data_IF_976371931803
#
_entry.id   IF_976371931803
#
_cell.length_a   1.000
_cell.length_b   1.000
_cell.length_c   1.000
_cell.angle_alpha   90.00
_cell.angle_beta   90.00
_cell.angle_gamma   90.00
#
_symmetry.space_group_name_H-M   'P 1'
#
loop_
_entity.id
_entity.type
_entity.pdbx_description
1 polymer ?
#
# COMPACT_ATOMS: atom_id res chain seq x y z
N UNK A 1 -6.49 -13.04 -2.70
CA UNK A 1 -7.79 -11.22 -2.93
C UNK A 1 -8.17 -11.18 -4.48
N UNK A 2 -9.03 -10.74 -4.32
CA UNK A 2 -10.12 -10.54 -5.53
C UNK A 2 -9.39 -9.05 -6.11
N UNK A 3 -8.84 -8.71 -7.44
CA UNK A 3 -7.90 -8.06 -7.74
C UNK A 3 -8.90 -6.53 -8.41
N UNK A 4 -10.46 -6.73 -8.30
CA UNK A 4 -11.97 -5.72 -8.52
C UNK A 4 -12.68 -6.19 -7.48
N UNK A 5 -13.55 -4.99 -6.60
CA UNK A 5 -14.87 -4.78 -5.78
C UNK A 5 -15.60 -4.47 -7.08
N UNK A 6 -17.29 -5.59 -5.93
CA UNK A 6 -18.14 -4.80 -6.90
C UNK A 6 -19.10 -3.43 -5.82
N UNK A 7 -19.23 -2.40 -6.69
CA UNK A 7 -19.87 -0.84 -5.98
C UNK A 7 -20.65 -0.84 -6.66
N UNK A 8 -21.68 -0.80 -5.41
CA UNK A 8 -23.23 -0.41 -6.32
C UNK A 8 -23.40 1.35 -5.85
N UNK A 9 -23.23 1.70 -7.05
CA UNK A 9 -23.69 3.30 -7.03
C UNK A 9 -24.97 3.81 -6.87
N UNK A 10 -25.67 4.76 -6.00
CA UNK A 10 -26.39 5.52 -5.98
C UNK A 10 -28.03 5.16 -7.13
N UNK A 11 -27.16 5.04 -8.68
CA UNK A 11 -28.30 5.12 -9.44
C UNK A 11 -28.64 3.38 -9.43
N UNK A 12 -28.02 2.98 -8.82
CA UNK A 12 -28.83 1.59 -8.99
C UNK A 12 -27.27 0.49 -9.81
N UNK A 13 -26.47 1.32 -10.48
CA UNK A 13 -25.63 0.93 -11.34
C UNK A 13 -24.33 -0.07 -10.36
N UNK A 14 -24.12 -1.68 -10.88
CA UNK A 14 -22.75 -2.37 -10.06
C UNK A 14 -21.55 -2.16 -11.34
N UNK A 15 -20.88 -1.19 -10.50
CA UNK A 15 -19.06 -1.35 -11.42
C UNK A 15 -18.32 -1.82 -10.88
N UNK A 16 -17.27 -2.72 -11.43
CA UNK A 16 -16.21 -3.00 -10.83
C UNK A 16 -14.75 -2.19 -10.30
N UNK A 17 -14.49 -1.96 -9.21
CA UNK A 17 -13.55 -1.42 -8.99
C UNK A 17 -12.23 -1.67 -8.68
N UNK A 18 -11.11 -1.66 -9.32
CA UNK A 18 -10.00 -2.22 -8.86
C UNK A 18 -9.93 -2.13 -6.63
N UNK A 19 -9.79 -3.46 -6.60
CA UNK A 19 -9.41 -3.11 -5.19
C UNK A 19 -8.32 -2.15 -4.93
N UNK A 20 -8.53 -1.30 -3.73
CA UNK A 20 -7.00 -0.22 -3.57
C UNK A 20 -5.64 -0.36 -3.04
N UNK A 21 -5.31 -2.31 -2.58
CA UNK A 21 -4.26 -2.77 -3.35
C UNK A 21 -3.80 -2.84 -4.70
N UNK A 22 -4.79 -3.27 -5.21
CA UNK A 22 -4.37 -3.39 -6.68
C UNK A 22 -4.19 -1.86 -7.71
N UNK A 23 -4.63 -0.89 -7.28
CA UNK A 23 -4.16 0.35 -7.02
C UNK A 23 -2.99 0.88 -6.80
N UNK A 24 -2.71 0.70 -5.56
CA UNK A 24 -1.68 1.44 -5.09
C UNK A 24 0.10 0.02 -5.75
N UNK A 25 -0.32 -1.21 -5.65
CA UNK A 25 0.37 -1.80 -6.39
C UNK A 25 0.56 -1.06 -7.74
N UNK A 26 -0.43 -0.63 -8.70
CA UNK A 26 -0.45 -0.19 -10.26
C UNK A 26 1.19 0.80 -9.94
N UNK A 27 0.60 2.13 -8.50
CA UNK A 27 0.98 3.31 -8.27
C UNK A 27 2.60 3.00 -8.31
N UNK A 28 2.90 2.31 -7.59
CA UNK A 28 4.18 2.03 -7.21
C UNK A 28 5.07 1.61 -8.52
N UNK A 29 4.48 0.26 -9.15
CA UNK A 29 4.71 0.20 -10.37
C UNK A 29 5.37 0.87 -11.16
N UNK A 30 4.35 1.94 -11.63
CA UNK A 30 4.20 2.90 -12.55
C UNK A 30 5.54 3.94 -12.09
N UNK A 31 5.39 4.63 -10.73
CA UNK A 31 6.46 4.94 -10.07
C UNK A 31 7.94 4.62 -10.54
N UNK A 32 7.98 3.40 -10.55
CA UNK A 32 9.12 2.56 -10.38
C UNK A 32 10.01 2.39 -11.97
N UNK A 33 8.98 2.60 -12.83
CA UNK A 33 9.44 2.88 -14.16
C UNK A 33 9.40 3.95 -14.65
N UNK A 34 8.95 4.94 -14.07
CA UNK A 34 8.94 6.54 -14.67
C UNK A 34 9.36 7.84 -13.71
N UNK A 35 9.51 7.40 -12.81
CA UNK A 35 10.14 8.07 -11.58
C UNK A 35 11.20 9.29 -11.93
N UNK A 36 11.76 9.36 -12.84
CA UNK A 36 12.78 10.26 -13.47
C UNK A 36 11.81 11.12 -14.44
N UNK A 37 10.40 10.90 -14.80
CA UNK A 37 9.78 11.50 -15.47
C UNK A 37 9.08 12.53 -14.39
N UNK A 38 8.16 12.10 -13.29
CA UNK A 38 7.18 12.66 -12.88
C UNK A 38 7.21 12.16 -11.72
N UNK A 39 6.73 12.91 -10.62
CA UNK A 39 6.42 12.37 -9.31
C UNK A 39 4.75 11.53 -8.78
N UNK A 40 3.88 11.68 -10.10
CA UNK A 40 2.66 12.07 -9.83
C UNK A 40 2.23 10.36 -9.11
N UNK A 41 2.40 9.74 -9.44
CA UNK A 41 2.37 8.50 -9.16
C UNK A 41 2.93 7.92 -7.76
N UNK A 42 3.83 8.24 -7.18
CA UNK A 42 4.15 8.59 -5.65
C UNK A 42 3.12 9.46 -4.65
N UNK A 43 2.52 10.36 -4.88
CA UNK A 43 1.53 11.36 -4.48
C UNK A 43 0.24 10.49 -4.42
N UNK A 44 -0.02 9.69 -5.86
CA UNK A 44 -1.20 9.29 -5.35
C UNK A 44 -1.44 8.07 -4.70
N UNK A 45 0.14 7.27 -4.49
CA UNK A 45 0.13 6.47 -3.80
C UNK A 45 -0.26 6.86 -2.50
N UNK A 46 0.52 8.13 -1.98
CA UNK A 46 0.55 8.45 -0.59
C UNK A 46 -1.20 8.82 -0.48
N UNK A 47 -1.63 9.26 -1.76
CA UNK A 47 -3.31 9.33 -1.06
C UNK A 47 -4.02 8.42 -0.58
N UNK A 48 -3.32 6.96 -1.57
CA UNK A 48 -4.34 5.68 -1.13
C UNK A 48 -3.55 4.89 0.11
N UNK A 49 -2.57 5.39 0.75
CA UNK A 49 -2.04 4.83 1.58
C UNK A 49 -3.25 5.81 2.86
N UNK A 50 -3.24 6.89 2.63
CA UNK A 50 -4.00 7.59 3.67
C UNK A 50 -5.59 6.85 3.73
N UNK A 51 -6.22 6.97 2.75
CA UNK A 51 -7.69 6.05 2.64
C UNK A 51 -7.60 4.78 3.67
N UNK A 52 -6.16 3.70 3.91
CA UNK A 52 -6.06 2.95 4.57
C UNK A 52 -6.00 2.98 6.31
N UNK A 53 -5.72 4.13 6.51
CA UNK A 53 -6.16 4.67 7.67
C UNK A 53 -7.34 5.90 8.01
N UNK A 54 -8.11 5.76 7.78
CA UNK A 54 -9.50 6.89 6.97
C UNK A 54 -11.15 5.98 7.12
N UNK A 55 -12.29 6.65 7.29
CA UNK A 55 -13.24 5.78 7.34
C UNK A 55 -13.72 4.49 7.48
N UNK A 56 -14.07 3.43 6.23
CA UNK A 56 -13.78 1.99 7.22
C UNK A 56 -12.46 1.46 7.35
N UNK A 57 -11.63 2.12 6.63
CA UNK A 57 -10.33 1.01 6.94
C UNK A 57 -9.96 1.34 8.33
N UNK A 58 -10.16 2.43 9.13
CA UNK A 58 -10.21 3.05 10.31
C UNK A 58 -10.76 2.45 10.92
N UNK A 59 -12.35 1.94 10.73
CA UNK A 59 -12.87 0.67 11.88
C UNK A 59 -11.94 -0.43 11.81
N UNK A 60 -12.31 -1.06 10.72
CA UNK A 60 -11.33 -2.21 10.38
C UNK A 60 -9.90 -1.84 11.11
N UNK A 61 -9.11 -1.17 10.86
CA UNK A 61 -7.87 -1.52 11.70
C UNK A 61 -8.19 -1.82 13.80
N UNK A 62 -9.29 -0.78 14.24
CA UNK A 62 -9.21 -1.39 15.61
C UNK A 62 -10.58 -2.49 15.72
N UNK A 63 -11.32 -3.11 14.51
CA UNK A 63 -12.45 -4.05 14.93
C UNK A 63 -11.38 -5.19 14.23
N UNK A 64 -10.64 -5.54 13.67
CA UNK A 64 -9.86 -6.53 13.20
C UNK A 64 -8.57 -7.02 13.07
N UNK A 65 -8.01 -5.50 13.43
CA UNK A 65 -6.33 -5.49 13.21
C UNK A 65 -5.78 -4.96 14.60
N UNK A 66 -7.01 -4.78 15.79
CA UNK A 66 -5.86 -4.37 16.93
C UNK A 66 -4.45 -4.71 17.18
N UNK A 67 -4.42 -5.90 17.01
CA UNK A 67 -3.02 -6.08 17.59
C UNK A 67 -1.91 -5.64 16.66
N UNK A 68 -2.07 -5.55 15.31
CA UNK A 68 -1.16 -4.64 14.52
C UNK A 68 -1.43 -2.89 15.01
N UNK A 69 -2.52 -2.46 15.58
CA UNK A 69 -2.30 -1.09 16.01
C UNK A 69 -1.16 -0.67 16.94
N UNK A 70 -1.46 -2.49 17.74
CA UNK A 70 -0.70 -2.55 18.82
C UNK A 70 1.01 -2.66 18.83
N UNK A 71 1.33 -3.14 17.91
CA UNK A 71 2.98 -3.02 16.90
C UNK A 71 3.50 -1.35 16.94
N UNK A 72 2.48 -1.25 16.26
CA UNK A 72 2.63 0.37 15.76
C UNK A 72 2.64 1.70 16.83
N UNK A 73 2.38 1.07 18.12
CA UNK A 73 2.14 2.17 19.21
C UNK A 73 0.50 3.22 19.23
N UNK A 74 -0.64 2.53 18.15
CA UNK A 74 -1.83 2.79 18.08
C UNK A 74 -1.67 3.90 16.71
N UNK A 75 -0.86 4.45 16.47
CA UNK A 75 -0.32 5.15 15.31
C UNK A 75 -1.25 4.21 13.92
N UNK A 76 -2.51 4.55 13.57
CA UNK A 76 -3.58 4.07 12.65
C UNK A 76 -2.83 4.63 11.24
N UNK A 77 -2.12 5.76 10.78
CA UNK A 77 -1.54 6.00 9.78
C UNK A 77 -0.12 5.13 9.18
N UNK A 78 0.56 4.93 9.93
CA UNK A 78 1.33 3.62 10.09
C UNK A 78 0.81 2.38 9.85
N UNK A 79 0.00 1.92 10.96
CA UNK A 79 -0.76 0.63 11.31
C UNK A 79 -1.43 0.06 9.46
N UNK A 80 -2.39 1.47 9.07
CA UNK A 80 -2.91 1.37 7.84
C UNK A 80 -1.59 1.03 6.58
N UNK A 81 -0.59 2.10 6.41
CA UNK A 81 0.34 2.00 5.53
C UNK A 81 0.61 0.30 5.74
N UNK A 82 1.17 -0.06 6.60
CA UNK A 82 1.54 -1.84 6.96
C UNK A 82 0.86 -2.46 5.91
N UNK A 83 -0.75 -2.57 6.97
CA UNK A 83 -2.03 -3.51 6.04
C UNK A 83 -1.49 -3.30 4.86
N UNK A 84 -1.63 -1.86 4.23
CA UNK A 84 -1.74 -1.80 2.55
C UNK A 84 -0.64 -2.81 1.96
N UNK A 85 0.76 -2.71 2.59
CA UNK A 85 2.01 -3.13 2.02
C UNK A 85 1.70 -4.37 1.66
N UNK A 86 1.68 -5.03 2.86
CA UNK A 86 1.17 -6.11 2.90
C UNK A 86 0.48 -7.11 2.44
N UNK A 87 -0.51 -7.02 1.63
CA UNK A 87 -1.71 -7.17 0.93
C UNK A 87 -1.07 -7.21 -0.60
N UNK A 88 -0.32 -6.34 -1.40
CA UNK A 88 0.37 -6.34 -2.24
C UNK A 88 1.14 -7.33 -3.20
N UNK A 89 2.22 -8.32 -2.33
CA UNK A 89 2.51 -9.30 -2.50
C UNK A 89 1.45 -10.11 -3.36
N UNK A 90 0.40 -11.03 -2.45
CA UNK A 90 -0.80 -11.66 -2.76
C UNK A 90 -1.28 -11.46 -3.72
N UNK A 91 -1.07 -10.04 -4.54
CA UNK A 91 -1.90 -9.83 -6.16
C UNK A 91 -0.48 -10.03 -7.23
N UNK A 92 0.41 -11.09 -6.79
CA UNK A 92 1.81 -10.89 -8.03
C UNK A 92 1.67 -12.81 -7.80
N UNK A 93 2.65 -13.13 -9.04
CA UNK A 93 3.23 -14.15 -9.01
C UNK A 93 4.45 -14.05 -8.24
N UNK A 94 5.31 -15.11 -8.30
CA UNK A 94 6.87 -14.72 -7.40
C UNK A 94 7.54 -14.17 -8.07
N UNK A 95 8.11 -13.96 -9.48
CA UNK A 95 8.71 -13.00 -10.21
C UNK A 95 8.36 -11.68 -9.91
N UNK A 96 6.77 -11.73 -9.77
CA UNK A 96 6.42 -10.28 -9.39
C UNK A 96 6.79 -9.64 -8.25
N UNK A 97 6.29 -10.37 -7.58
CA UNK A 97 6.89 -10.48 -5.79
C UNK A 97 8.20 -10.15 -5.82
N UNK A 98 9.61 -10.65 -6.13
CA UNK A 98 10.83 -10.32 -6.60
C UNK A 98 10.83 -8.58 -7.46
N UNK A 99 10.22 -8.27 -7.68
CA UNK A 99 10.64 -6.85 -8.83
C UNK A 99 9.75 -6.33 -7.82
N UNK A 100 8.77 -6.32 -7.20
CA UNK A 100 8.15 -5.32 -5.43
C UNK A 100 9.30 -5.39 -4.28
N UNK A 101 9.98 -6.81 -4.04
CA UNK A 101 11.09 -6.27 -3.10
C UNK A 101 11.84 -5.35 -3.61
N UNK A 102 12.92 -5.36 -4.76
CA UNK A 102 13.64 -4.66 -4.69
C UNK A 102 13.27 -3.41 -5.14
N UNK A 103 12.09 -2.72 -5.39
CA UNK A 103 11.85 -1.38 -4.72
C UNK A 103 11.74 -0.97 -3.15
N UNK A 104 11.72 -1.97 -2.45
CA UNK A 104 11.33 -1.92 -1.04
C UNK A 104 12.76 -2.10 0.03
N UNK A 105 13.44 -3.07 -0.80
CA UNK A 105 14.34 -3.20 0.13
C UNK A 105 15.88 -2.55 -0.36
N UNK A 106 15.80 -1.62 -1.36
CA UNK A 106 16.63 -0.42 -1.55
C UNK A 106 16.37 0.62 -1.22
N UNK A 107 17.05 0.76 0.42
CA UNK A 107 17.04 2.26 1.20
C UNK A 107 16.85 3.64 0.09
N UNK A 108 17.82 3.91 -0.57
CA UNK A 108 17.73 4.77 -1.52
C UNK A 108 16.69 5.52 -2.45
N UNK A 109 16.09 4.01 -2.96
CA UNK A 109 14.95 3.63 -4.05
C UNK A 109 13.69 4.61 -2.70
N UNK A 110 13.75 3.55 -1.46
CA UNK A 110 12.30 3.97 -0.51
C UNK A 110 12.55 5.27 -0.27
N UNK A 111 13.31 5.89 0.36
CA UNK A 111 13.85 7.39 -0.04
C UNK A 111 13.35 8.31 -0.31
N UNK A 112 13.79 7.78 -2.22
CA UNK A 112 13.14 8.92 -3.07
C UNK A 112 11.74 8.31 -3.13
N UNK A 113 11.41 7.79 -3.21
CA UNK A 113 10.13 7.14 -3.31
C UNK A 113 9.08 8.38 -2.12
N UNK A 114 9.73 8.57 -0.90
CA UNK A 114 9.24 9.01 0.19
C UNK A 114 9.00 10.66 -0.17
N UNK A 115 10.00 10.67 -0.65
CA UNK A 115 10.45 12.68 -1.20
C UNK A 115 9.34 12.50 -2.22
N UNK A 116 9.01 12.44 -3.39
CA UNK A 116 8.36 11.84 -4.39
C UNK A 116 6.95 12.22 -4.06
N UNK A 117 6.50 11.64 -3.11
CA UNK A 117 5.31 11.08 -2.34
C UNK A 117 4.42 12.44 -2.05
N UNK A 118 5.25 13.54 -1.47
CA UNK A 118 5.70 14.80 -0.81
C UNK A 118 3.83 15.06 0.54
N UNK A 119 3.36 13.61 1.26
CA UNK A 119 3.06 13.62 2.14
C UNK A 119 3.92 14.20 3.54
N UNK A 120 2.88 14.51 4.52
CA UNK A 120 3.55 14.39 6.00
C UNK A 120 3.79 13.23 6.00
N UNK A 121 4.85 13.02 6.68
CA UNK A 121 5.40 11.82 7.85
C UNK A 121 5.62 10.74 6.44
N UNK A 122 5.60 11.36 4.91
CA UNK A 122 6.38 10.20 4.10
C UNK A 122 7.49 9.26 3.66
N UNK A 123 8.60 9.34 4.89
CA UNK A 123 9.25 8.37 5.33
C UNK A 123 9.15 7.68 6.40
N UNK A 124 7.92 8.11 7.18
CA UNK A 124 7.52 7.00 7.97
C UNK A 124 6.61 5.82 7.31
N UNK A 125 5.92 6.56 6.36
CA UNK A 125 4.41 5.51 5.84
C UNK A 125 4.92 5.24 4.42
N UNK A 126 6.18 5.11 3.85
CA UNK A 126 6.73 4.10 2.92
C UNK A 126 7.65 3.23 3.55
N UNK A 127 8.17 3.64 4.81
CA UNK A 127 8.82 2.31 5.25
C UNK A 127 8.02 1.50 6.51
N UNK A 128 6.87 1.89 6.66
CA UNK A 128 5.89 1.18 6.97
C UNK A 128 5.43 0.16 6.26
N UNK A 129 4.88 1.00 4.73
CA UNK A 129 4.32 -0.12 3.83
C UNK A 129 5.40 -0.77 3.15
N UNK A 130 6.65 -0.87 3.14
CA UNK A 130 7.67 -1.63 3.01
C UNK A 130 8.13 -2.62 3.48
N UNK A 131 7.70 -2.23 4.96
CA UNK A 131 7.75 -3.72 5.84
C UNK A 131 6.62 -4.68 5.53
N UNK A 132 5.61 -4.13 5.85
CA UNK A 132 4.40 -4.74 5.15
C UNK A 132 4.34 -5.54 4.25
N UNK A 133 5.01 -5.45 3.38
CA UNK A 133 5.35 -6.08 1.66
C UNK A 133 6.42 -6.99 2.46
N UNK A 134 7.76 -6.64 2.76
CA UNK A 134 8.54 -7.85 3.39
C UNK A 134 8.19 -9.01 3.92
N UNK A 135 7.20 -8.66 5.19
CA UNK A 135 6.71 -9.27 6.19
C UNK A 135 5.32 -10.64 5.42
N UNK A 136 4.96 -9.88 4.38
CA UNK A 136 4.13 -11.08 3.66
C UNK A 136 4.80 -11.77 2.67
N UNK A 137 5.79 -11.35 2.20
CA UNK A 137 6.48 -11.37 1.02
C UNK A 137 7.55 -12.81 1.81
N UNK A 138 8.10 -13.00 3.01
CA UNK A 138 8.44 -14.25 3.76
C UNK A 138 7.48 -14.99 4.35
N UNK A 139 6.13 -14.60 4.38
CA UNK A 139 5.02 -15.37 4.65
C UNK A 139 4.72 -16.89 3.50
N UNK A 140 5.14 -16.21 2.01
CA UNK A 140 4.70 -17.10 1.06
C UNK A 140 5.71 -18.10 0.92
N UNK A 141 6.80 -17.81 1.49
CA UNK A 141 8.27 -18.64 1.36
C UNK A 141 8.61 -19.64 2.40
N UNK A 142 7.72 -20.05 2.84
CA UNK A 142 7.65 -20.69 4.15
C UNK A 142 6.45 -21.61 4.79
#
# INVERSE_FOLDING_TARGET
MASAESVLLPSGLTVRVPAVPALALLKLLTWWDRRVLTTRDAIDLATMISWYSSGTYFDLLYDEYVDLLGRFGFDHELAGAWLLGSQLPGLLDDEGVQVLLRIVEDDDVLGRLANDARAVRAPELMLAMGAGIRDAAGALDG
#
